data_IF_933241401935
#
_entry.id   IF_933241401935
#
_cell.length_a   1.000
_cell.length_b   1.000
_cell.length_c   1.000
_cell.angle_alpha   90.00
_cell.angle_beta   90.00
_cell.angle_gamma   90.00
#
_symmetry.space_group_name_H-M   'P 1'
#
loop_
_entity.id
_entity.type
_entity.pdbx_description
1 polymer ?
#
# COMPACT_ATOMS: atom_id res chain seq x y z
N UNK A 1 2.19 -5.90 3.46
CA UNK A 1 0.60 -4.54 3.31
C UNK A 1 0.77 -5.21 1.80
N UNK A 2 0.21 -5.82 0.72
CA UNK A 2 -0.62 -7.10 1.24
C UNK A 2 0.41 -7.92 0.35
N UNK A 3 -0.11 -9.40 1.01
CA UNK A 3 0.69 -10.51 0.38
C UNK A 3 -0.78 -11.43 0.00
N UNK A 4 -2.17 -11.00 0.46
CA UNK A 4 -3.47 -11.80 0.10
C UNK A 4 -3.91 -11.60 -0.84
N UNK A 5 -3.83 -10.40 -2.04
CA UNK A 5 -4.34 -10.81 -2.88
C UNK A 5 -4.18 -11.33 -3.98
N UNK A 6 -3.15 -12.21 -3.71
CA UNK A 6 -2.06 -13.16 -5.18
C UNK A 6 -2.96 -14.42 -4.70
N UNK A 7 -3.66 -14.62 -5.41
CA UNK A 7 -4.71 -15.92 -4.90
C UNK A 7 -4.11 -16.64 -5.56
N UNK A 8 -3.55 -17.19 -6.78
CA UNK A 8 -2.56 -18.13 -7.55
C UNK A 8 -1.14 -17.56 -7.20
N UNK A 9 -0.74 -18.15 -6.06
CA UNK A 9 0.75 -18.43 -6.08
C UNK A 9 1.37 -19.81 -6.66
N UNK A 10 1.84 -20.41 -7.13
CA UNK A 10 2.41 -21.46 -7.58
C UNK A 10 2.39 -22.27 -6.45
N UNK A 11 1.81 -23.44 -6.43
CA UNK A 11 2.10 -24.51 -5.43
C UNK A 11 3.43 -25.04 -6.23
N UNK A 12 4.38 -25.08 -4.40
CA UNK A 12 5.81 -25.41 -4.63
C UNK A 12 6.11 -26.31 -5.59
N UNK A 13 7.02 -26.01 -6.96
CA UNK A 13 7.29 -26.50 -7.92
C UNK A 13 6.43 -27.16 -9.31
N UNK A 14 5.14 -26.16 -9.57
CA UNK A 14 4.83 -25.99 -10.26
C UNK A 14 4.31 -24.84 -11.20
N UNK A 15 4.47 -24.48 -12.35
CA UNK A 15 4.31 -23.28 -13.29
C UNK A 15 2.94 -22.71 -13.09
N UNK A 16 3.33 -22.09 -13.26
CA UNK A 16 1.55 -21.15 -13.01
C UNK A 16 1.14 -20.56 -14.89
N UNK A 17 -0.14 -21.08 -14.93
CA UNK A 17 -0.68 -21.20 -16.17
C UNK A 17 -0.51 -19.30 -16.94
N UNK A 18 -0.95 -19.64 -18.10
CA UNK A 18 -0.89 -18.36 -19.22
C UNK A 18 -2.07 -17.38 -18.30
N UNK A 19 -3.29 -17.98 -17.98
CA UNK A 19 -4.36 -16.80 -17.35
C UNK A 19 -4.12 -16.58 -16.20
N UNK A 20 -3.06 -17.68 -14.74
CA UNK A 20 -3.00 -16.93 -13.75
C UNK A 20 -1.55 -15.94 -13.73
N UNK A 21 -0.94 -16.08 -14.89
CA UNK A 21 0.23 -14.97 -14.94
C UNK A 21 -0.63 -13.94 -15.64
N UNK A 22 -1.25 -13.55 -16.64
CA UNK A 22 -1.62 -12.52 -17.04
C UNK A 22 -2.83 -11.81 -15.88
N UNK A 23 -3.58 -12.47 -14.94
CA UNK A 23 -3.78 -12.07 -13.53
C UNK A 23 -3.19 -11.33 -12.73
N UNK A 24 -1.82 -12.05 -12.53
CA UNK A 24 -0.85 -11.54 -11.62
C UNK A 24 -0.36 -10.32 -12.07
N UNK A 25 -0.01 -10.02 -13.34
CA UNK A 25 0.41 -9.07 -13.81
C UNK A 25 -0.56 -8.14 -13.90
N UNK A 26 -1.44 -7.89 -14.01
CA UNK A 26 -2.95 -7.02 -13.49
C UNK A 26 -2.65 -6.54 -12.23
N UNK A 27 -3.07 -7.66 -11.49
CA UNK A 27 -2.64 -7.29 -9.77
C UNK A 27 -1.58 -6.70 -9.88
N UNK A 28 -0.25 -6.96 -9.96
CA UNK A 28 0.68 -6.30 -9.78
C UNK A 28 1.22 -4.96 -10.54
N UNK A 29 0.25 -4.39 -11.71
CA UNK A 29 0.38 -3.38 -12.09
C UNK A 29 -0.44 -2.17 -10.68
N UNK A 30 -1.22 -2.94 -10.31
CA UNK A 30 -2.66 -1.83 -9.13
C UNK A 30 -1.47 -1.55 -7.90
N UNK A 31 -0.67 -2.79 -7.58
CA UNK A 31 0.53 -2.81 -6.16
C UNK A 31 1.04 -1.45 -6.48
N UNK A 32 2.27 -1.95 -7.51
CA UNK A 32 3.05 -0.69 -7.98
C UNK A 32 2.52 0.80 -7.70
N UNK A 33 1.78 0.96 -7.69
CA UNK A 33 0.42 2.33 -7.57
C UNK A 33 0.42 2.42 -6.43
N UNK A 34 -0.11 1.30 -5.60
CA UNK A 34 -0.60 1.57 -4.03
C UNK A 34 0.52 1.79 -3.18
N UNK A 35 2.10 1.06 -3.74
CA UNK A 35 3.23 0.70 -3.00
C UNK A 35 3.79 2.58 -3.30
N UNK A 36 3.74 2.89 -3.71
CA UNK A 36 4.11 4.47 -4.47
C UNK A 36 3.56 5.46 -3.53
N UNK A 37 2.01 5.31 -3.22
CA UNK A 37 1.17 5.98 -2.43
C UNK A 37 1.53 5.80 -0.67
N UNK A 38 1.81 4.30 -0.53
CA UNK A 38 2.20 3.61 1.23
C UNK A 38 3.64 4.98 1.27
N UNK A 39 4.41 4.45 -0.05
CA UNK A 39 6.23 5.45 -0.16
C UNK A 39 5.83 6.95 0.21
N UNK A 40 5.04 7.40 -0.32
CA UNK A 40 4.34 8.71 0.02
C UNK A 40 4.24 9.22 1.47
N UNK A 41 3.54 8.34 1.88
CA UNK A 41 2.51 8.44 3.03
C UNK A 41 3.46 7.85 4.23
N UNK A 42 4.71 7.61 4.07
CA UNK A 42 5.58 7.13 5.18
C UNK A 42 6.53 8.65 5.51
N UNK A 43 6.25 9.56 5.07
CA UNK A 43 6.98 10.49 4.92
C UNK A 43 6.32 11.01 6.67
N UNK A 44 4.94 10.85 6.86
CA UNK A 44 5.07 11.24 8.25
C UNK A 44 5.40 9.80 9.45
N UNK A 45 6.24 9.90 10.20
CA UNK A 45 7.33 9.19 10.93
C UNK A 45 5.95 8.16 12.10
N UNK A 46 4.88 9.01 12.33
CA UNK A 46 3.68 8.39 13.06
C UNK A 46 3.41 7.28 12.48
N UNK A 47 3.20 7.03 10.87
CA UNK A 47 2.80 5.92 10.26
C UNK A 47 4.03 4.24 10.29
N UNK A 48 4.53 4.82 10.47
CA UNK A 48 5.66 3.81 9.81
C UNK A 48 6.49 3.77 11.04
N UNK A 49 6.87 3.92 12.06
CA UNK A 49 7.60 3.79 13.36
C UNK A 49 6.10 2.87 14.48
N UNK A 50 6.82 2.74 15.40
CA UNK A 50 6.41 1.53 16.88
C UNK A 50 4.71 2.82 16.97
N UNK A 51 3.38 2.37 16.89
CA UNK A 51 2.71 3.16 17.36
C UNK A 51 2.60 2.48 18.57
N UNK A 52 2.15 3.42 19.48
CA UNK A 52 1.79 3.05 21.26
C UNK A 52 0.84 3.73 21.52
N UNK A 53 0.01 4.15 21.29
CA UNK A 53 -1.45 4.80 21.99
C UNK A 53 -2.59 3.38 21.69
N UNK A 54 -2.94 2.92 22.70
CA UNK A 54 -3.92 2.22 22.93
C UNK A 54 -5.19 2.64 23.12
N UNK A 55 -5.46 3.40 22.23
CA UNK A 55 -7.37 3.53 21.62
C UNK A 55 -7.51 3.12 20.80
N UNK A 56 -8.87 2.27 21.05
CA UNK A 56 -9.27 1.58 19.41
C UNK A 56 -9.47 2.75 18.61
N UNK A 57 -9.44 1.90 16.96
CA UNK A 57 -8.97 2.91 16.08
C UNK A 57 -8.69 3.99 15.68
N UNK A 58 -7.81 4.33 16.36
CA UNK A 58 -6.97 5.74 16.94
C UNK A 58 -6.02 5.48 15.65
N UNK A 59 -5.30 4.38 15.25
CA UNK A 59 -4.09 3.77 14.75
C UNK A 59 -5.08 4.21 12.64
N UNK A 60 -6.26 3.32 12.52
CA UNK A 60 -7.05 3.76 11.48
C UNK A 60 -6.97 5.28 11.37
N UNK A 61 -7.47 6.08 12.01
CA UNK A 61 -7.90 7.50 11.93
C UNK A 61 -6.27 7.85 12.11
N UNK A 62 -4.79 7.64 12.28
CA UNK A 62 -3.85 8.26 11.94
C UNK A 62 -3.53 8.03 10.58
N UNK A 63 -3.98 6.78 10.21
CA UNK A 63 -3.70 6.49 8.69
C UNK A 63 -4.43 7.32 7.69
N UNK A 64 -5.74 7.49 7.71
CA UNK A 64 -6.52 8.28 6.90
C UNK A 64 -6.32 9.59 6.69
N UNK A 65 -5.69 10.05 8.09
CA UNK A 65 -5.05 11.49 8.03
C UNK A 65 -3.49 11.96 7.44
N UNK A 66 -2.79 10.73 7.51
CA UNK A 66 -1.51 10.71 7.01
C UNK A 66 -1.69 10.49 5.72
N UNK A 67 -3.44 9.68 5.06
CA UNK A 67 -3.14 9.93 3.53
C UNK A 67 -3.82 10.99 2.82
N UNK A 68 -4.50 11.36 3.78
CA UNK A 68 -5.49 13.09 3.38
C UNK A 68 -4.24 14.26 3.07
N UNK A 69 -3.38 14.11 4.28
CA UNK A 69 -1.86 15.17 4.22
C UNK A 69 -1.36 14.81 2.32
N UNK A 70 -0.97 13.53 2.46
CA UNK A 70 -0.14 12.96 1.47
C UNK A 70 -1.03 13.73 0.20
N UNK A 71 -2.49 13.45 0.43
CA UNK A 71 -2.87 13.64 -1.40
C UNK A 71 -3.28 15.09 -1.47
N UNK A 72 -3.07 16.15 0.05
CA UNK A 72 -3.39 17.32 -0.48
C UNK A 72 -1.54 17.98 -0.79
N UNK A 73 -0.80 17.36 -0.44
CA UNK A 73 1.00 17.64 -1.07
C UNK A 73 0.66 17.01 -2.63
N UNK A 74 0.31 16.40 -2.87
CA UNK A 74 0.10 15.77 -4.27
C UNK A 74 -0.67 16.63 -5.08
N UNK A 75 -1.61 17.30 -4.61
CA UNK A 75 -2.42 17.73 -5.56
C UNK A 75 -2.22 19.34 -5.48
N UNK A 76 -1.40 20.12 -4.72
CA UNK A 76 -0.61 21.00 -4.12
C UNK A 76 0.82 21.14 -4.30
N UNK A 77 1.50 20.77 -5.22
CA UNK A 77 3.21 20.84 -4.87
C UNK A 77 3.31 22.23 -4.63
N UNK A 78 3.86 22.60 -3.52
CA UNK A 78 4.47 23.87 -3.03
C UNK A 78 5.67 23.95 -4.02
N UNK A 79 5.48 24.82 -4.98
CA UNK A 79 6.52 25.30 -5.61
C UNK A 79 7.40 26.56 -4.98
N UNK A 80 8.52 25.53 -4.54
CA UNK A 80 9.59 26.68 -3.62
C UNK A 80 10.88 27.14 -4.90
#
# INVERSE_FOLDING_TARGET
>A
MCRSSIEDRPPEGKELTPEQKEQNKQISKERIRVEHSIGGVKVFAIVHTVFRNMREGFDDLVMETACGLHNLRCDFPVTV
#
